data_IF_168447088499
#
_entry.id   IF_168447088499
#
_cell.length_a   1.000
_cell.length_b   1.000
_cell.length_c   1.000
_cell.angle_alpha   90.00
_cell.angle_beta   90.00
_cell.angle_gamma   90.00
#
_symmetry.space_group_name_H-M   'P 1'
#
loop_
_entity.id
_entity.type
_entity.pdbx_description
1 polymer ?
#
# COMPACT_ATOMS: atom_id res chain seq x y z
N UNK A 1 -20.82 14.37 -11.69
CA UNK A 1 -20.13 13.65 -10.84
C UNK A 1 -18.83 13.93 -10.24
N UNK A 2 -18.65 14.02 -9.26
CA UNK A 2 -17.57 14.45 -8.82
C UNK A 2 -16.83 13.54 -9.05
N UNK A 3 -16.02 13.03 -9.59
CA UNK A 3 -14.62 12.09 -9.47
C UNK A 3 -13.69 12.82 -8.89
N UNK A 4 -13.34 12.95 -7.22
CA UNK A 4 -12.47 13.68 -7.03
C UNK A 4 -11.12 12.89 -7.27
N UNK A 5 -10.07 13.68 -8.05
CA UNK A 5 -8.94 13.14 -8.68
C UNK A 5 -7.89 12.75 -7.88
N UNK A 6 -7.51 11.84 -7.47
CA UNK A 6 -7.14 11.45 -6.34
C UNK A 6 -5.62 10.90 -6.68
N UNK A 7 -5.12 11.28 -7.54
CA UNK A 7 -3.76 11.95 -8.18
C UNK A 7 -3.61 13.33 -7.70
N UNK A 8 -4.31 14.36 -7.24
CA UNK A 8 -4.24 15.59 -6.28
C UNK A 8 -3.42 15.06 -5.02
N UNK A 9 -4.12 13.47 -4.20
CA UNK A 9 -3.98 13.72 -2.90
C UNK A 9 -2.18 13.06 -2.37
N UNK A 10 -1.36 12.96 -4.09
CA UNK A 10 -0.08 11.99 -3.97
C UNK A 10 0.79 13.58 -3.36
N UNK A 11 0.68 14.76 -4.97
CA UNK A 11 1.36 15.80 -5.40
C UNK A 11 1.40 16.71 -4.25
N UNK A 12 0.68 16.65 -2.90
CA UNK A 12 0.68 17.62 -1.88
C UNK A 12 0.86 17.35 -0.60
N UNK A 13 2.16 17.93 -0.17
CA UNK A 13 2.59 17.33 1.31
C UNK A 13 1.35 17.59 2.17
N UNK A 14 0.56 18.11 1.89
CA UNK A 14 -1.07 18.68 2.92
C UNK A 14 -1.74 17.13 2.87
N UNK A 15 -1.63 16.43 1.62
CA UNK A 15 -2.80 15.00 1.63
C UNK A 15 -1.95 14.27 2.21
N UNK A 16 -0.53 14.11 2.05
CA UNK A 16 0.31 13.02 3.35
C UNK A 16 -0.02 13.40 5.12
N UNK A 17 0.14 14.53 5.01
CA UNK A 17 0.05 14.88 6.15
C UNK A 17 -1.76 14.80 6.57
N UNK A 18 -2.66 14.64 5.59
CA UNK A 18 -4.06 14.02 6.32
C UNK A 18 -4.40 13.18 6.17
N UNK A 19 -3.37 11.78 5.46
CA UNK A 19 -3.38 10.79 5.63
C UNK A 19 -2.86 9.99 7.16
N UNK A 20 -1.58 10.69 7.36
CA UNK A 20 -1.11 10.45 8.59
C UNK A 20 -1.83 10.77 10.21
N UNK A 21 -2.42 12.13 10.17
CA UNK A 21 -3.84 12.38 10.82
C UNK A 21 -5.11 11.29 10.59
N UNK A 22 -5.67 10.61 9.82
CA UNK A 22 -6.35 9.14 9.60
C UNK A 22 -5.74 8.40 10.27
N UNK A 23 -4.65 8.03 9.38
CA UNK A 23 -3.98 6.24 10.09
C UNK A 23 -4.70 6.08 11.69
N UNK A 24 -4.51 7.48 12.40
CA UNK A 24 -5.13 6.55 14.30
C UNK A 24 -6.84 6.19 14.24
N UNK A 25 -7.14 6.64 13.09
CA UNK A 25 -8.45 6.67 13.28
C UNK A 25 -9.67 5.06 12.29
N UNK A 26 -8.55 4.70 12.06
CA UNK A 26 -8.47 3.45 11.08
C UNK A 26 -8.66 2.14 11.82
N UNK A 27 -10.10 1.42 11.36
CA UNK A 27 -9.25 0.05 12.25
C UNK A 27 -7.97 -0.89 11.80
N UNK A 28 -7.80 -1.25 12.92
CA UNK A 28 -6.35 -1.83 12.88
C UNK A 28 -6.43 -2.73 11.73
N UNK A 29 -6.93 -3.62 11.34
CA UNK A 29 -6.36 -4.63 10.09
C UNK A 29 -6.02 -3.47 8.83
N UNK A 30 -6.80 -2.06 8.53
CA UNK A 30 -6.36 -1.35 7.71
C UNK A 30 -4.80 -0.80 7.49
N UNK A 31 -4.78 -0.37 9.01
CA UNK A 31 -3.37 -0.13 9.84
C UNK A 31 -2.57 -1.01 8.95
N UNK A 32 -2.53 -2.18 9.29
CA UNK A 32 -1.68 -3.11 8.80
C UNK A 32 -1.35 -3.15 7.21
N UNK A 33 -2.32 -3.21 6.36
CA UNK A 33 -2.22 -3.06 5.40
C UNK A 33 -1.91 -2.01 4.97
N UNK A 34 -1.83 -0.95 4.84
CA UNK A 34 -0.95 0.35 4.59
C UNK A 34 0.48 0.41 5.09
N UNK A 35 0.40 -0.19 6.45
CA UNK A 35 1.83 -0.55 6.96
C UNK A 35 3.00 -1.69 5.74
N UNK A 36 1.87 -2.30 5.49
CA UNK A 36 2.75 -3.76 4.88
C UNK A 36 3.07 -2.42 3.03
N UNK A 37 2.16 -2.22 2.51
CA UNK A 37 2.33 -1.62 1.09
C UNK A 37 3.41 -0.47 1.14
N UNK A 38 3.61 0.27 2.69
CA UNK A 38 4.35 0.95 2.81
C UNK A 38 5.70 0.58 3.03
N UNK A 39 6.00 -0.45 3.79
CA UNK A 39 7.13 -0.98 3.67
C UNK A 39 8.07 -1.29 2.49
N UNK A 40 7.16 -1.67 1.38
CA UNK A 40 7.27 -1.86 0.18
C UNK A 40 7.58 -1.08 -0.49
N UNK A 41 7.35 -0.37 -0.51
CA UNK A 41 7.48 1.07 -0.97
C UNK A 41 8.63 2.06 -0.53
N UNK A 42 9.13 1.66 0.66
CA UNK A 42 10.13 2.00 1.41
C UNK A 42 11.32 1.76 0.61
N UNK A 43 11.22 0.07 0.32
CA UNK A 43 12.20 -0.77 -0.10
C UNK A 43 12.51 -0.70 -1.67
N UNK A 44 11.34 -0.24 -2.31
CA UNK A 44 11.48 -0.10 -3.92
C UNK A 44 12.63 1.66 -4.53
N UNK A 45 11.84 2.79 -3.40
CA UNK A 45 12.48 3.73 -3.07
C UNK A 45 14.27 3.56 -2.44
N UNK A 46 14.76 2.85 -1.67
CA UNK A 46 15.88 2.38 -1.09
C UNK A 46 17.07 1.84 -2.34
N UNK A 47 16.21 0.84 -2.95
CA UNK A 47 16.80 0.15 -4.17
C UNK A 47 16.94 0.65 -5.66
N UNK A 48 15.84 1.73 -5.34
CA UNK A 48 15.95 2.81 -6.55
C UNK A 48 14.88 2.14 -7.67
N UNK A 49 14.20 1.06 -7.43
CA UNK A 49 13.43 0.46 -7.98
C UNK A 49 11.96 1.34 -8.29
N UNK A 50 11.64 2.42 -8.45
CA UNK A 50 10.10 2.91 -8.24
C UNK A 50 9.67 2.89 -9.65
N UNK A 51 10.54 2.79 -10.97
CA UNK A 51 10.21 2.27 -11.95
C UNK A 51 9.83 0.85 -12.03
N UNK A 52 10.39 0.12 -11.42
CA UNK A 52 10.36 -1.29 -11.55
C UNK A 52 8.56 -2.17 -11.80
N UNK A 53 8.71 -3.27 -12.49
CA UNK A 53 7.35 -4.06 -12.07
C UNK A 53 7.93 -5.24 -11.57
N UNK A 54 7.21 -5.20 -10.52
CA UNK A 54 7.66 -6.47 -9.30
C UNK A 54 6.77 -7.62 -9.38
N UNK A 55 7.27 -8.74 -9.91
CA UNK A 55 6.24 -10.36 -9.91
C UNK A 55 5.77 -10.41 -8.30
N UNK A 56 4.36 -10.58 -8.16
CA UNK A 56 4.10 -10.98 -6.58
C UNK A 56 5.14 -12.00 -6.27
N UNK A 57 5.22 -13.43 -6.51
CA UNK A 57 6.14 -14.26 -6.22
C UNK A 57 7.39 -13.88 -5.86
N UNK A 58 7.67 -12.71 -6.15
CA UNK A 58 9.37 -12.12 -5.53
C UNK A 58 8.81 -11.05 -4.52
N UNK A 59 8.04 -10.94 -4.12
CA UNK A 59 7.90 -10.53 -3.01
C UNK A 59 8.06 -10.44 -1.64
N UNK A 60 8.82 -11.67 -1.18
CA UNK A 60 8.89 -12.24 -0.51
C UNK A 60 10.58 -12.40 -0.08
N UNK A 61 11.17 -12.55 -1.64
CA UNK A 61 12.17 -12.35 -1.67
C UNK A 61 12.46 -11.23 -1.33
N UNK A 62 12.47 -10.08 -2.19
CA UNK A 62 12.66 -8.54 -2.03
C UNK A 62 12.87 -8.12 -0.50
N UNK A 63 11.52 -8.47 0.16
CA UNK A 63 10.97 -7.98 1.79
C UNK A 63 12.35 -9.04 2.51
N UNK A 64 12.75 -10.54 2.19
CA UNK A 64 14.25 -11.03 2.96
C UNK A 64 14.98 -10.03 2.70
N UNK A 65 15.76 -9.13 1.29
CA UNK A 65 16.20 -9.10 1.23
C UNK A 65 16.86 -7.71 1.60
N UNK A 66 15.55 -6.80 2.03
CA UNK A 66 15.63 -5.17 3.18
C UNK A 66 15.72 -5.68 4.42
N UNK A 67 15.77 -6.96 5.09
CA UNK A 67 16.04 -7.60 6.39
C UNK A 67 14.76 -7.95 7.63
N UNK A 68 13.57 -7.49 6.51
CA UNK A 68 12.49 -8.55 7.39
C UNK A 68 12.65 -9.98 7.00
N UNK A 69 12.22 -10.39 8.38
CA UNK A 69 12.15 -12.07 9.01
C UNK A 69 11.48 -12.34 7.65
N UNK A 70 12.08 -13.77 7.52
CA UNK A 70 11.30 -14.87 6.70
C UNK A 70 10.04 -15.24 6.46
N UNK A 71 9.63 -15.42 7.52
CA UNK A 71 8.18 -16.00 8.63
C UNK A 71 7.17 -14.33 7.54
N UNK A 72 7.56 -13.01 8.24
CA UNK A 72 7.06 -12.21 7.96
C UNK A 72 6.90 -11.87 6.29
N UNK A 73 7.57 -11.86 5.46
CA UNK A 73 8.10 -11.66 4.65
C UNK A 73 6.70 -12.69 3.62
N UNK A 74 7.25 -14.09 3.45
CA UNK A 74 5.72 -14.89 3.60
C UNK A 74 4.56 -14.84 3.52
N UNK A 75 4.33 -14.47 4.57
CA UNK A 75 2.79 -13.92 5.11
C UNK A 75 2.58 -12.57 4.68
N UNK A 76 3.29 -11.77 4.21
CA UNK A 76 2.79 -10.81 3.59
C UNK A 76 2.92 -11.23 1.96
N UNK A 77 3.60 -11.72 1.18
CA UNK A 77 3.48 -12.78 0.12
C UNK A 77 1.81 -13.06 -0.29
N UNK A 78 1.76 -14.35 0.68
CA UNK A 78 0.48 -15.04 0.85
C UNK A 78 -0.75 -13.55 0.89
N UNK A 79 -0.71 -12.74 1.64
CA UNK A 79 -2.02 -12.00 1.78
C UNK A 79 -1.94 -11.02 0.33
N UNK A 80 -0.95 -11.10 -0.78
CA UNK A 80 -1.34 -10.46 -1.44
C UNK A 80 -1.54 -11.37 -2.47
N UNK A 81 -1.14 -12.49 -2.73
CA UNK A 81 -1.47 -13.13 -3.63
C UNK A 81 -3.40 -13.91 -3.23
N UNK A 82 -3.74 -13.84 -2.06
CA UNK A 82 -4.92 -14.57 -1.33
C UNK A 82 -6.11 -12.78 -1.94
N UNK A 83 -5.61 -12.16 -1.76
CA UNK A 83 -6.46 -11.22 -1.39
C UNK A 83 -6.59 -10.17 -2.97
N UNK A 84 -5.11 -10.29 -3.83
CA UNK A 84 -5.61 -9.73 -5.12
C UNK A 84 -4.76 -10.89 -5.97
N UNK A 85 -5.61 -11.69 -6.38
CA UNK A 85 -5.35 -13.09 -6.93
C UNK A 85 -5.37 -12.72 -8.29
N UNK A 86 -5.71 -11.40 -8.83
CA UNK A 86 -5.97 -11.27 -10.29
C UNK A 86 -4.68 -9.97 -10.76
N UNK A 87 -3.80 -9.74 -9.02
CA UNK A 87 -2.53 -9.02 -9.44
C UNK A 87 -1.59 -10.15 -10.04
N UNK A 88 -0.33 -9.86 -10.53
CA UNK A 88 0.48 -10.74 -11.10
C UNK A 88 1.95 -9.84 -10.78
N UNK A 89 1.61 -8.62 -10.71
CA UNK A 89 3.14 -7.41 -10.29
C UNK A 89 2.31 -6.61 -9.51
N UNK A 90 3.39 -5.98 -8.99
CA UNK A 90 3.35 -5.18 -7.79
C UNK A 90 4.28 -3.74 -8.67
N UNK A 91 3.72 -2.24 -8.46
CA UNK A 91 4.50 -1.55 -8.96
C UNK A 91 4.19 -0.26 -7.64
N UNK A 92 5.62 0.72 -7.66
CA UNK A 92 5.61 1.93 -6.77
C UNK A 92 4.28 2.47 -6.52
N UNK A 93 3.30 2.84 -7.69
CA UNK A 93 2.33 3.65 -8.04
C UNK A 93 1.00 2.83 -7.74
N UNK A 94 1.49 1.63 -7.94
CA UNK A 94 -0.14 0.50 -7.78
C UNK A 94 -0.43 0.22 -5.81
N UNK A 95 0.70 0.39 -5.21
CA UNK A 95 1.17 0.11 -4.03
C UNK A 95 0.27 1.64 -3.40
N UNK A 96 0.39 2.88 -3.92
CA UNK A 96 0.16 4.42 -3.59
C UNK A 96 -1.55 4.28 -4.38
N UNK A 97 -1.87 3.12 -4.66
CA UNK A 97 -3.54 3.16 -5.50
C UNK A 97 -4.07 2.75 -4.34
N UNK A 98 -3.47 1.51 -4.20
CA UNK A 98 -4.06 0.27 -2.99
C UNK A 98 -4.21 1.53 -1.66
N UNK A 99 -3.26 2.25 -1.69
CA UNK A 99 -3.25 2.76 -0.06
C UNK A 99 -4.67 3.72 -0.29
N UNK A 100 -4.38 4.81 -1.09
CA UNK A 100 -5.99 5.65 -1.30
C UNK A 100 -7.16 5.14 -1.37
N UNK A 101 -7.25 3.83 -2.08
CA UNK A 101 -8.09 2.86 -2.21
C UNK A 101 -8.80 2.44 -1.16
N UNK A 102 -7.68 1.99 0.12
CA UNK A 102 -8.71 1.75 1.36
C UNK A 102 -8.51 2.94 2.22
N UNK A 103 -8.20 3.95 2.04
CA UNK A 103 -8.66 5.23 2.78
C UNK A 103 -9.99 5.57 2.24
N UNK A 104 -10.08 5.96 1.22
CA UNK A 104 -11.11 6.06 0.26
C UNK A 104 -12.56 5.46 0.77
N UNK A 105 -12.40 4.13 0.99
CA UNK A 105 -13.30 3.26 1.18
C UNK A 105 -13.76 3.32 2.63
N UNK A 106 -12.94 3.47 3.59
CA UNK A 106 -12.74 3.69 5.12
C UNK A 106 -13.80 5.28 4.86
N UNK A 107 -13.67 6.38 4.85
CA UNK A 107 -13.86 7.63 4.68
C UNK A 107 -15.36 7.53 3.47
N UNK A 108 -15.42 7.28 2.90
CA UNK A 108 -17.07 6.64 2.11
C UNK A 108 -17.99 5.70 2.94
N UNK A 109 -17.44 4.94 4.12
CA UNK A 109 -18.22 3.94 4.85
C UNK A 109 -18.55 5.02 5.94
N UNK A 110 -18.06 5.71 6.51
CA UNK A 110 -18.17 7.02 8.01
C UNK A 110 -19.31 8.17 7.41
N UNK A 111 -19.14 8.25 5.83
CA UNK A 111 -20.25 9.24 5.41
C UNK A 111 -21.71 8.36 5.46
N UNK A 112 -21.69 7.46 5.44
CA UNK A 112 -23.10 6.79 5.25
C UNK A 112 -23.41 6.02 6.61
N UNK A 113 -23.23 6.69 7.41
CA UNK A 113 -23.78 6.96 9.01
C UNK A 113 -24.54 7.90 9.12
#
# INVERSE_FOLDING_TARGET
MNQIDLEFLYNNQLALDSVEKLLPTLPESMIKAINVFRTIRSYLLIKNLNGDIIPINHICHMLKDAGIPLPVARSIEAIFIEQFCQLHSISFNLLIDMELSILKKFLLKEINI
#
